data_IF_332016035552
#
_entry.id   IF_332016035552
#
_cell.length_a   1.000
_cell.length_b   1.000
_cell.length_c   1.000
_cell.angle_alpha   90.00
_cell.angle_beta   90.00
_cell.angle_gamma   90.00
#
_symmetry.space_group_name_H-M   'P 1'
#
loop_
_entity.id
_entity.type
_entity.pdbx_description
1 polymer ?
#
# COMPACT_ATOMS: atom_id res chain seq x y z
N UNK A 1 -11.70 -14.91 -6.32
CA UNK A 1 -11.48 -13.70 -7.26
C UNK A 1 -10.65 -13.19 -6.88
N UNK A 2 -9.27 -13.16 -7.67
CA UNK A 2 -8.54 -11.44 -7.53
C UNK A 2 -8.50 -10.83 -8.54
N UNK A 3 -9.16 -9.30 -8.14
CA UNK A 3 -9.06 -8.51 -9.41
C UNK A 3 -8.09 -6.85 -8.58
N UNK A 4 -6.70 -6.79 -9.48
CA UNK A 4 -5.97 -6.01 -8.69
C UNK A 4 -5.72 -4.61 -9.77
N UNK A 5 -7.50 -4.14 -10.01
CA UNK A 5 -7.41 -2.83 -10.62
C UNK A 5 -8.86 -1.87 -10.40
N UNK A 6 -8.83 -1.21 -10.73
CA UNK A 6 -10.42 -0.19 -10.32
C UNK A 6 -10.45 0.73 -11.32
N UNK A 7 -12.00 1.65 -11.41
CA UNK A 7 -12.49 2.72 -12.24
C UNK A 7 -12.33 3.45 -11.83
N UNK A 8 -12.58 4.94 -12.20
CA UNK A 8 -12.74 5.70 -11.97
C UNK A 8 -14.68 5.47 -11.15
N UNK A 9 -14.58 5.95 -9.46
CA UNK A 9 -15.91 5.39 -8.81
C UNK A 9 -17.39 6.16 -9.17
N UNK A 10 -17.98 4.94 -9.85
CA UNK A 10 -19.46 5.51 -10.12
C UNK A 10 -20.09 5.05 -9.40
N UNK A 11 -21.44 5.04 -9.50
CA UNK A 11 -22.52 4.28 -9.01
C UNK A 11 -22.48 2.61 -9.17
N UNK A 12 -22.89 1.69 -8.42
CA UNK A 12 -22.73 0.47 -8.11
C UNK A 12 -23.11 -0.37 -9.65
N UNK A 13 -24.15 0.27 -9.96
CA UNK A 13 -24.48 -0.09 -11.06
C UNK A 13 -24.02 -0.18 -12.60
N UNK A 14 -23.33 0.94 -12.40
CA UNK A 14 -22.32 1.20 -13.28
C UNK A 14 -21.05 0.95 -13.44
N UNK A 15 -20.20 0.63 -12.32
CA UNK A 15 -19.25 0.03 -12.11
C UNK A 15 -19.11 -1.40 -12.52
N UNK A 16 -18.95 -1.73 -13.22
CA UNK A 16 -18.98 -3.22 -13.81
C UNK A 16 -17.81 -3.83 -12.57
N UNK A 17 -16.82 -3.74 -12.02
CA UNK A 17 -16.40 -4.41 -10.65
C UNK A 17 -17.44 -4.71 -9.91
N UNK A 18 -18.03 -3.60 -9.65
CA UNK A 18 -19.27 -3.99 -8.85
C UNK A 18 -20.08 -5.03 -9.26
N UNK A 19 -20.69 -5.12 -9.98
CA UNK A 19 -21.91 -5.56 -10.70
C UNK A 19 -21.15 -7.29 -10.65
N UNK A 20 -20.04 -6.95 -11.35
CA UNK A 20 -19.22 -8.71 -11.41
C UNK A 20 -18.90 -9.44 -10.13
N UNK A 21 -18.21 -8.49 -9.13
CA UNK A 21 -18.24 -8.75 -7.52
C UNK A 21 -19.55 -9.16 -7.03
N UNK A 22 -20.68 -8.38 -7.39
CA UNK A 22 -21.91 -9.04 -6.65
C UNK A 22 -22.40 -10.18 -7.17
N UNK A 23 -22.15 -10.60 -8.66
CA UNK A 23 -22.54 -11.68 -9.20
C UNK A 23 -21.28 -12.89 -8.49
N UNK A 24 -20.64 -12.70 -8.26
CA UNK A 24 -19.22 -13.74 -7.67
C UNK A 24 -19.14 -14.26 -6.49
N UNK A 25 -20.03 -13.10 -5.67
CA UNK A 25 -20.67 -13.02 -4.12
C UNK A 25 -21.66 -14.16 -4.16
N UNK A 26 -22.28 -13.85 -4.87
CA UNK A 26 -23.80 -14.66 -4.71
C UNK A 26 -23.60 -16.13 -4.74
N UNK A 27 -22.74 -16.55 -5.62
CA UNK A 27 -22.27 -17.73 -6.05
C UNK A 27 -21.41 -18.40 -4.81
N UNK A 28 -21.31 -17.83 -3.65
CA UNK A 28 -19.79 -18.17 -2.80
C UNK A 28 -18.49 -18.01 -2.99
N UNK A 29 -18.43 -17.33 -4.40
CA UNK A 29 -16.90 -17.10 -4.71
C UNK A 29 -16.50 -15.52 -3.91
N UNK A 30 -15.03 -15.53 -3.46
CA UNK A 30 -14.68 -14.77 -2.49
C UNK A 30 -14.28 -13.79 -3.52
N UNK A 31 -13.99 -12.23 -3.14
CA UNK A 31 -13.86 -11.22 -4.35
C UNK A 31 -13.19 -10.37 -3.50
N UNK A 32 -11.60 -10.15 -3.82
CA UNK A 32 -10.45 -9.28 -3.27
C UNK A 32 -10.17 -8.04 -4.96
N UNK A 33 -10.72 -6.92 -4.33
CA UNK A 33 -10.29 -6.16 -4.93
C UNK A 33 -9.02 -4.94 -4.63
N UNK A 34 -7.91 -4.59 -5.16
CA UNK A 34 -7.30 -3.85 -4.62
C UNK A 34 -7.80 -2.17 -4.05
N UNK A 35 -7.40 -1.96 -3.16
CA UNK A 35 -8.38 -0.39 -2.93
C UNK A 35 -8.07 0.86 -3.67
N UNK A 36 -6.93 0.80 -4.44
CA UNK A 36 -6.33 1.98 -5.39
C UNK A 36 -5.24 2.26 -4.65
N UNK A 37 -4.16 3.21 -5.67
CA UNK A 37 -3.17 3.68 -5.48
C UNK A 37 -2.79 5.19 -5.32
N UNK A 38 -3.82 6.25 -4.77
CA UNK A 38 -4.19 7.75 -4.90
C UNK A 38 -3.95 8.27 -4.10
N UNK A 39 -3.90 7.55 -2.58
CA UNK A 39 -3.37 8.05 -1.17
C UNK A 39 -2.72 8.90 -1.09
N UNK A 40 -2.07 9.99 -0.28
CA UNK A 40 -2.27 9.70 1.00
C UNK A 40 -3.94 9.68 1.47
N UNK A 41 -4.61 10.90 0.20
CA UNK A 41 -5.62 11.70 0.74
C UNK A 41 -6.69 10.51 1.43
N UNK A 42 -8.10 11.28 1.94
CA UNK A 42 -9.32 10.94 2.16
C UNK A 42 -9.84 10.66 1.35
N UNK A 43 -10.71 9.70 0.85
CA UNK A 43 -11.53 9.36 0.16
C UNK A 43 -11.47 9.25 -1.67
N UNK A 44 -10.02 8.25 -1.62
CA UNK A 44 -9.12 7.95 -2.83
C UNK A 44 -9.35 7.03 -3.26
N UNK A 45 -10.28 6.00 -2.29
CA UNK A 45 -10.68 4.66 -2.51
C UNK A 45 -11.22 4.27 -3.85
N UNK A 46 -11.18 3.01 -4.30
CA UNK A 46 -11.86 2.48 -5.45
C UNK A 46 -12.27 1.09 -4.63
N UNK A 47 -13.60 0.69 -4.98
CA UNK A 47 -13.84 -0.67 -5.35
C UNK A 47 -14.37 -0.78 -3.88
N UNK A 48 -15.05 0.20 -3.34
CA UNK A 48 -15.60 0.16 -2.10
C UNK A 48 -16.96 -0.50 -1.87
N UNK A 49 -17.74 -1.39 -2.66
CA UNK A 49 -19.03 -1.84 -2.89
C UNK A 49 -18.95 -3.19 -1.62
N UNK A 50 -19.83 -2.83 -0.90
CA UNK A 50 -20.01 -3.83 0.30
C UNK A 50 -19.90 -5.49 0.32
N UNK A 51 -19.88 -5.86 -1.01
CA UNK A 51 -19.86 -7.29 -1.28
C UNK A 51 -18.16 -7.64 -1.56
N UNK A 52 -17.17 -6.33 -1.77
CA UNK A 52 -16.12 -6.78 -2.05
C UNK A 52 -15.32 -6.88 -0.88
N UNK A 53 -14.40 -7.37 -1.20
CA UNK A 53 -12.98 -7.40 0.59
C UNK A 53 -11.94 -6.17 -0.64
N UNK A 54 -11.77 -5.30 0.15
CA UNK A 54 -11.23 -4.37 -0.86
C UNK A 54 -10.07 -4.25 0.19
N UNK A 55 -8.53 -4.70 -0.49
CA UNK A 55 -7.15 -4.61 0.50
C UNK A 55 -6.53 -3.55 0.05
N UNK A 56 -5.85 -2.82 1.50
CA UNK A 56 -4.70 -1.68 1.38
C UNK A 56 -3.31 -2.27 1.40
N UNK A 57 -2.25 -1.69 1.58
CA UNK A 57 -0.88 -2.06 1.16
C UNK A 57 -0.32 -1.49 2.05
N UNK A 58 0.29 -2.94 2.99
CA UNK A 58 1.45 -2.53 3.71
C UNK A 58 2.66 -2.60 3.17
N UNK A 59 4.17 -2.35 4.30
CA UNK A 59 5.00 -2.92 3.87
C UNK A 59 4.87 -4.28 4.40
N UNK A 60 6.34 -4.84 4.23
CA UNK A 60 6.89 -5.55 5.00
C UNK A 60 8.67 -5.71 5.51
N UNK A 61 8.52 -6.19 6.50
CA UNK A 61 10.18 -6.48 7.45
C UNK A 61 11.33 -6.30 6.36
N UNK A 62 11.19 -6.80 5.03
CA UNK A 62 12.02 -6.68 4.21
C UNK A 62 12.67 -5.41 3.41
N UNK A 63 13.32 -4.92 3.35
CA UNK A 63 13.87 -3.67 2.96
C UNK A 63 15.45 -3.92 2.03
N UNK A 64 15.60 -2.56 0.81
CA UNK A 64 16.81 -2.91 0.27
C UNK A 64 17.98 -2.23 0.22
N UNK A 65 19.22 -2.21 0.29
CA UNK A 65 19.78 -0.96 0.40
C UNK A 65 21.52 -1.28 -0.06
N UNK A 66 22.05 -0.07 -0.32
CA UNK A 66 23.76 -0.12 -0.72
C UNK A 66 23.97 0.29 0.56
N UNK A 67 25.77 0.08 0.91
CA UNK A 67 27.00 0.28 1.22
C UNK A 67 27.40 1.74 0.75
N UNK A 68 27.47 2.54 1.11
CA UNK A 68 27.96 3.54 0.51
C UNK A 68 29.36 4.14 1.50
N UNK A 69 30.45 4.03 0.90
CA UNK A 69 31.98 4.45 1.94
C UNK A 69 32.81 5.11 1.01
N UNK A 70 33.56 6.11 1.79
CA UNK A 70 33.96 7.53 1.82
C UNK A 70 34.73 7.06 2.21
N UNK A 71 36.20 8.16 1.43
CA UNK A 71 37.45 7.89 2.18
C UNK A 71 38.36 6.87 2.39
N UNK A 72 38.35 6.15 1.58
CA UNK A 72 39.01 4.59 1.87
C UNK A 72 38.76 3.99 3.01
N UNK A 73 37.25 3.71 3.46
CA UNK A 73 36.52 3.27 4.41
C UNK A 73 36.89 3.99 6.08
N UNK A 74 36.47 5.11 5.85
CA UNK A 74 36.79 6.15 7.19
C UNK A 74 35.21 6.44 7.24
N UNK A 75 34.63 6.58 6.38
CA UNK A 75 33.10 6.92 6.61
C UNK A 75 31.92 5.59 5.82
N UNK A 76 31.09 5.10 6.46
CA UNK A 76 29.87 4.16 5.36
C UNK A 76 28.75 4.58 6.00
N UNK A 77 28.32 4.54 4.64
CA UNK A 77 26.48 4.80 5.11
C UNK A 77 25.75 4.16 4.49
N UNK A 78 25.01 3.82 5.24
CA UNK A 78 23.80 2.66 4.63
C UNK A 78 22.58 3.48 3.81
N UNK A 79 22.26 3.15 2.73
CA UNK A 79 21.07 4.24 2.24
C UNK A 79 20.42 3.03 1.94
N UNK A 80 18.89 3.40 1.00
CA UNK A 80 18.09 2.70 0.70
C UNK A 80 18.59 2.53 -0.99
N UNK A 81 18.11 1.28 -1.45
CA UNK A 81 19.16 1.12 -3.00
C UNK A 81 17.95 -0.54 -3.52
N UNK A 82 17.15 -0.16 -4.36
CA UNK A 82 16.92 -1.11 -5.20
C UNK A 82 17.63 -1.33 -6.68
N UNK A 83 18.78 -0.85 -6.70
CA UNK A 83 19.15 -0.96 -8.26
C UNK A 83 19.71 -2.33 -8.57
N UNK A 84 19.87 -2.74 -9.41
CA UNK A 84 19.26 -4.08 -9.92
C UNK A 84 20.90 -5.09 -10.12
N UNK A 85 21.79 -4.10 -10.86
CA UNK A 85 23.07 -4.62 -11.34
C UNK A 85 24.06 -4.95 -10.03
N UNK A 86 24.55 -5.79 -9.85
CA UNK A 86 25.97 -6.11 -8.87
C UNK A 86 26.97 -5.19 -9.80
N UNK A 87 26.70 -3.87 -10.08
CA UNK A 87 27.95 -2.78 -9.86
C UNK A 87 28.78 -2.90 -8.82
N UNK A 88 30.01 -3.18 -8.92
CA UNK A 88 30.83 -2.60 -8.22
C UNK A 88 31.41 -0.62 -8.56
N UNK A 89 31.11 -0.31 -7.53
CA UNK A 89 31.73 0.62 -7.79
C UNK A 89 32.64 0.97 -6.87
N UNK A 90 33.82 1.48 -7.66
CA UNK A 90 35.20 1.82 -6.48
C UNK A 90 35.84 2.55 -6.91
N UNK A 91 36.25 3.66 -6.39
CA UNK A 91 37.09 4.55 -6.13
C UNK A 91 36.78 5.55 -7.26
N UNK A 92 35.49 6.28 -7.24
CA UNK A 92 34.61 6.96 -8.30
C UNK A 92 34.75 8.45 -8.06
N UNK A 93 35.04 9.29 -8.64
CA UNK A 93 34.87 10.21 -8.14
C UNK A 93 33.47 11.33 -7.73
N UNK A 94 33.75 11.77 -6.89
CA UNK A 94 32.06 12.59 -6.96
C UNK A 94 31.99 13.73 -7.26
N UNK A 95 30.90 14.53 -7.50
CA UNK A 95 30.23 15.92 -7.90
C UNK A 95 29.03 16.14 -7.16
N UNK A 96 29.45 17.40 -6.44
CA UNK A 96 28.76 18.35 -5.72
C UNK A 96 28.63 19.94 -6.23
N UNK A 97 27.13 20.45 -6.61
CA UNK A 97 27.54 21.78 -7.06
C UNK A 97 27.82 22.75 -5.75
N UNK A 98 28.39 22.61 -5.34
CA UNK A 98 29.09 23.82 -4.01
C UNK A 98 29.14 24.76 -4.74
N UNK A 99 27.96 26.01 -3.49
CA UNK A 99 28.15 27.45 -4.14
C UNK A 99 27.19 27.65 -5.52
N UNK A 100 26.56 26.59 -6.21
CA UNK A 100 25.21 26.96 -6.80
C UNK A 100 24.17 26.28 -6.74
N UNK A 101 23.00 27.00 -5.73
CA UNK A 101 21.82 26.19 -5.15
C UNK A 101 20.96 25.85 -6.29
N UNK A 102 21.53 25.86 -7.43
CA UNK A 102 20.22 24.69 -7.98
C UNK A 102 21.12 23.58 -8.69
N UNK A 103 22.30 23.73 -8.56
CA UNK A 103 23.41 22.41 -9.12
C UNK A 103 23.67 21.64 -7.92
N UNK A 104 23.26 22.17 -6.29
CA UNK A 104 23.65 21.56 -5.45
C UNK A 104 21.68 20.30 -4.89
N UNK A 105 20.83 21.32 -5.59
CA UNK A 105 19.60 19.92 -5.60
C UNK A 105 19.43 19.81 -6.57
N UNK A 106 20.30 19.51 -7.67
CA UNK A 106 20.14 18.86 -8.82
C UNK A 106 18.97 19.56 -9.33
N UNK A 107 18.16 20.57 -9.79
CA UNK A 107 17.55 20.95 -10.25
C UNK A 107 16.71 20.74 -11.92
N UNK A 108 16.29 20.61 -12.38
CA UNK A 108 15.93 20.28 -14.38
C UNK A 108 16.83 21.24 -14.95
N UNK A 109 17.84 20.55 -15.47
CA UNK A 109 18.49 21.11 -16.77
C UNK A 109 19.92 21.77 -15.66
N UNK A 110 19.90 22.03 -14.36
CA UNK A 110 21.25 22.36 -13.67
C UNK A 110 22.22 21.78 -14.19
N UNK A 111 22.55 20.88 -14.03
CA UNK A 111 23.82 20.38 -14.35
C UNK A 111 24.41 20.03 -15.14
N UNK A 112 25.30 20.54 -15.81
CA UNK A 112 26.46 20.32 -17.19
C UNK A 112 26.83 18.95 -16.97
N UNK A 113 26.98 18.05 -18.38
CA UNK A 113 27.59 17.09 -18.46
C UNK A 113 28.84 17.07 -18.89
N UNK A 114 29.46 17.98 -18.72
CA UNK A 114 31.08 17.71 -18.97
C UNK A 114 31.44 18.09 -17.54
N UNK A 115 30.80 18.46 -16.39
CA UNK A 115 31.11 18.47 -15.00
C UNK A 115 31.19 17.39 -14.42
N UNK A 116 29.82 16.60 -14.70
CA UNK A 116 29.52 14.93 -14.18
C UNK A 116 29.51 13.88 -14.89
N UNK A 117 30.46 13.72 -16.10
CA UNK A 117 30.87 13.26 -16.73
C UNK A 117 31.67 12.34 -15.67
N UNK A 118 31.39 10.71 -15.90
CA UNK A 118 32.00 9.70 -15.03
C UNK A 118 32.37 9.69 -13.97
N UNK A 119 31.32 10.46 -13.02
CA UNK A 119 31.05 11.23 -12.01
C UNK A 119 29.86 10.52 -11.01
N UNK A 120 30.00 10.18 -10.10
CA UNK A 120 28.36 9.50 -8.88
C UNK A 120 28.44 11.38 -8.67
N UNK A 121 27.26 11.71 -8.78
CA UNK A 121 26.38 13.24 -8.72
C UNK A 121 25.52 12.89 -6.94
N UNK A 122 25.92 13.88 -5.84
CA UNK A 122 25.27 13.86 -5.09
C UNK A 122 24.46 14.89 -4.86
N UNK A 123 23.33 14.57 -4.71
CA UNK A 123 22.14 15.91 -5.13
C UNK A 123 21.91 15.87 -3.23
N UNK A 124 21.93 17.10 -2.98
CA UNK A 124 21.27 17.50 -1.54
C UNK A 124 19.97 17.59 -1.16
N UNK A 125 19.36 17.75 0.03
CA UNK A 125 17.84 17.27 0.16
C UNK A 125 17.21 18.58 -0.04
N UNK A 126 15.92 18.32 -0.53
CA UNK A 126 14.73 18.96 -1.26
C UNK A 126 13.58 18.20 -1.16
N UNK A 127 12.66 19.23 -0.31
CA UNK A 127 10.99 18.95 0.07
C UNK A 127 10.15 18.65 -1.02
N UNK A 128 10.75 19.01 -2.09
CA UNK A 128 10.05 18.85 -3.65
C UNK A 128 10.84 18.31 -4.48
N UNK A 129 11.66 18.06 -4.73
CA UNK A 129 11.88 16.93 -5.68
C UNK A 129 12.89 15.79 -5.21
N UNK A 130 12.49 14.53 -5.36
CA UNK A 130 13.50 13.48 -5.56
C UNK A 130 13.52 12.75 -7.04
N UNK A 131 11.92 12.50 -7.97
CA UNK A 131 12.04 12.13 -8.89
C UNK A 131 12.89 12.79 -9.80
N UNK A 132 12.17 14.04 -9.44
CA UNK A 132 13.36 14.87 -10.67
C UNK A 132 14.25 15.02 -10.57
N UNK A 133 15.58 14.56 -9.39
CA UNK A 133 17.08 15.04 -9.12
C UNK A 133 17.35 13.72 -10.13
N UNK A 134 16.26 12.98 -10.03
CA UNK A 134 17.07 11.30 -10.64
C UNK A 134 17.26 11.19 -12.00
N UNK A 135 16.17 12.10 -12.77
CA UNK A 135 15.92 11.93 -14.12
C UNK A 135 16.70 13.17 -14.60
N UNK A 136 16.99 14.18 -13.97
CA UNK A 136 18.45 15.36 -14.49
C UNK A 136 19.53 14.97 -13.91
N UNK A 137 19.96 13.88 -13.24
CA UNK A 137 21.49 13.06 -13.55
C UNK A 137 21.66 12.04 -14.60
N UNK A 138 20.32 11.45 -14.65
CA UNK A 138 20.53 10.98 -15.75
C UNK A 138 20.65 11.33 -17.16
N UNK A 139 19.81 12.69 -16.99
CA UNK A 139 20.07 13.40 -18.67
C UNK A 139 21.48 14.17 -18.91
N UNK A 140 21.99 14.17 -17.31
CA UNK A 140 23.41 14.66 -17.51
C UNK A 140 24.72 14.00 -18.33
N UNK A 141 23.94 12.27 -17.69
CA UNK A 141 24.91 11.24 -18.19
C UNK A 141 25.83 11.03 -16.68
N UNK A 142 25.64 11.25 -15.96
CA UNK A 142 26.35 10.65 -14.50
C UNK A 142 26.82 9.31 -14.55
N UNK A 143 27.71 9.16 -13.74
CA UNK A 143 27.69 7.18 -13.65
C UNK A 143 26.71 7.35 -12.90
N UNK A 144 25.72 7.74 -11.82
CA UNK A 144 24.69 7.25 -10.84
C UNK A 144 24.71 8.98 -9.74
N UNK A 145 23.96 8.49 -8.65
CA UNK A 145 23.71 9.52 -7.79
C UNK A 145 23.59 8.61 -6.30
N UNK A 146 23.92 9.66 -5.36
CA UNK A 146 23.55 9.89 -3.97
C UNK A 146 22.81 10.83 -3.54
N UNK A 147 21.19 10.85 -2.85
CA UNK A 147 20.43 11.76 -3.17
C UNK A 147 20.04 11.69 -1.73
N UNK A 148 19.82 12.87 -1.23
CA UNK A 148 19.64 13.18 0.16
C UNK A 148 18.07 13.43 -0.01
N UNK A 149 17.65 12.49 0.50
CA UNK A 149 15.79 12.07 0.83
C UNK A 149 15.37 11.55 1.98
N UNK A 150 14.18 12.12 2.00
CA UNK A 150 12.94 11.06 3.13
C UNK A 150 11.82 11.06 2.54
N UNK A 151 11.51 10.87 1.11
CA UNK A 151 11.06 10.81 0.04
C UNK A 151 10.03 9.37 -0.21
N UNK A 152 9.00 8.78 0.32
CA UNK A 152 8.61 8.06 0.28
C UNK A 152 8.54 7.18 -0.85
N UNK A 153 8.37 8.14 -1.74
CA UNK A 153 8.42 7.82 -3.52
C UNK A 153 9.79 6.76 -3.87
N UNK A 154 10.83 6.85 -3.41
CA UNK A 154 11.68 5.53 -3.24
C UNK A 154 11.41 4.55 -2.70
N UNK A 155 10.36 3.64 -2.39
CA UNK A 155 10.04 2.79 -2.24
C UNK A 155 9.39 1.79 -2.96
N UNK A 156 9.22 3.00 -4.66
CA UNK A 156 8.84 2.04 -5.94
C UNK A 156 10.44 2.51 -6.50
N UNK A 157 10.44 0.60 -6.74
CA UNK A 157 11.52 0.07 -7.54
C UNK A 157 11.60 0.81 -9.28
N UNK A 158 10.70 1.16 -9.48
CA UNK A 158 11.06 2.02 -10.87
C UNK A 158 11.71 2.99 -10.89
N UNK A 159 12.05 3.40 -9.94
CA UNK A 159 12.77 4.72 -10.11
C UNK A 159 14.83 4.35 -9.74
N UNK A 160 14.62 3.09 -9.66
CA UNK A 160 16.30 3.01 -9.69
C UNK A 160 16.66 2.33 -11.31
N UNK A 161 16.67 3.15 -11.53
CA UNK A 161 17.10 2.87 -13.28
C UNK A 161 18.60 2.83 -13.39
N UNK A 162 19.07 4.35 -12.52
CA UNK A 162 20.39 4.35 -13.03
C UNK A 162 21.16 3.70 -11.23
N UNK A 163 22.52 3.46 -11.34
CA UNK A 163 22.98 3.22 -9.92
C UNK A 163 22.66 4.37 -9.18
N UNK A 164 21.29 4.15 -8.05
CA UNK A 164 21.56 5.14 -7.07
C UNK A 164 21.16 4.75 -6.09
N UNK A 165 21.75 5.62 -4.92
CA UNK A 165 21.34 5.34 -3.46
C UNK A 165 20.84 6.19 -2.70
N UNK A 166 19.80 6.45 -1.92
CA UNK A 166 18.59 7.32 -1.02
C UNK A 166 19.86 7.16 0.45
N UNK A 167 19.73 8.39 0.69
CA UNK A 167 20.05 8.33 2.38
C UNK A 167 19.35 9.75 2.81
N UNK A 168 19.14 9.47 4.02
CA UNK A 168 18.14 10.10 5.20
C UNK A 168 18.89 11.82 4.86
N UNK A 169 18.05 12.51 5.06
CA UNK A 169 18.77 13.95 5.37
C UNK A 169 19.65 14.33 6.46
N UNK A 170 19.59 13.43 7.55
CA UNK A 170 20.86 13.41 8.43
C UNK A 170 22.33 12.92 8.26
N UNK A 171 22.19 12.30 7.52
CA UNK A 171 23.11 11.37 6.71
C UNK A 171 23.19 11.89 5.72
N UNK A 172 22.83 12.81 4.61
CA UNK A 172 23.49 13.31 3.20
C UNK A 172 24.10 14.66 4.04
N UNK A 173 23.60 15.25 5.31
CA UNK A 173 24.74 16.69 5.89
C UNK A 173 25.88 15.46 6.15
N UNK A 174 26.59 14.09 6.30
CA UNK A 174 27.57 13.82 6.14
C UNK A 174 28.05 13.84 4.76
N UNK A 175 27.45 13.06 4.00
CA UNK A 175 27.99 13.13 2.69
C UNK A 175 28.39 14.61 2.29
N UNK A 176 27.89 15.21 2.36
CA UNK A 176 27.98 16.61 1.90
C UNK A 176 29.63 17.30 3.05
N UNK A 177 29.72 17.39 3.95
CA UNK A 177 30.78 17.80 4.94
C UNK A 177 31.62 16.67 4.60
N UNK A 178 31.96 15.93 4.03
CA UNK A 178 33.17 15.05 3.31
C UNK A 178 33.44 15.42 2.03
N UNK A 179 32.12 15.63 0.98
CA UNK A 179 32.58 16.04 -0.02
C UNK A 179 32.99 17.82 0.04
N UNK A 180 33.20 18.36 0.82
CA UNK A 180 33.11 20.42 1.11
C UNK A 180 34.51 20.23 1.39
N UNK A 181 34.99 19.00 2.47
CA UNK A 181 36.37 18.70 3.03
C UNK A 181 37.59 18.26 2.50
N UNK A 182 37.07 17.77 1.62
CA UNK A 182 37.83 16.95 0.57
C UNK A 182 38.25 17.46 -1.18
N UNK A 183 39.72 17.53 -1.15
CA UNK A 183 40.22 18.08 -2.01
C UNK A 183 39.84 17.32 -3.32
N UNK A 184 39.88 15.78 -3.09
CA UNK A 184 39.66 14.84 -4.33
C UNK A 184 38.22 13.77 -3.84
N UNK A 185 36.93 14.01 -3.98
CA UNK A 185 36.18 13.35 -3.14
C UNK A 185 35.93 11.97 -3.81
N UNK A 186 35.88 10.76 -3.38
CA UNK A 186 35.91 9.91 -3.87
C UNK A 186 34.91 9.11 -3.12
N UNK A 187 34.41 7.49 -3.79
CA UNK A 187 33.31 6.55 -2.90
C UNK A 187 33.35 5.64 -3.76
N UNK A 188 33.43 4.74 -2.99
CA UNK A 188 32.99 3.17 -3.14
C UNK A 188 31.33 2.94 -2.65
N UNK A 189 30.63 2.37 -3.66
CA UNK A 189 29.44 1.70 -3.84
C UNK A 189 29.58 0.43 -3.79
N UNK A 190 28.23 -0.18 -2.85
CA UNK A 190 28.04 -1.55 -2.76
C UNK A 190 26.61 -1.97 -3.07
N UNK A 191 25.80 -2.51 -3.95
CA UNK A 191 24.55 -2.72 -4.15
C UNK A 191 24.12 -4.02 -3.77
N UNK A 192 23.01 -4.11 -3.85
CA UNK A 192 22.15 -5.50 -3.64
C UNK A 192 22.05 -6.40 -1.91
N UNK A 193 21.90 -5.27 -1.37
CA UNK A 193 22.01 -6.27 -0.30
C UNK A 193 20.74 -6.28 0.09
N UNK A 194 20.31 -6.82 0.54
CA UNK A 194 18.49 -7.42 1.28
C UNK A 194 18.48 -7.23 2.93
N UNK A 195 17.94 -6.42 3.79
CA UNK A 195 18.16 -6.14 5.06
C UNK A 195 16.53 -7.02 5.59
N UNK A 196 16.57 -7.85 6.74
CA UNK A 196 15.46 -8.51 7.27
C UNK A 196 15.39 -7.74 8.23
N UNK A 197 14.18 -7.77 8.89
CA UNK A 197 13.80 -7.59 10.21
C UNK A 197 13.77 -5.50 10.62
N UNK A 198 13.81 -4.88 9.01
CA UNK A 198 13.24 -3.45 9.46
C UNK A 198 11.89 -3.04 9.97
N UNK A 199 12.48 -2.23 10.95
CA UNK A 199 11.32 -1.22 11.98
C UNK A 199 10.97 0.06 11.66
N UNK A 200 9.56 0.09 11.54
CA UNK A 200 8.73 -0.07 12.20
C UNK A 200 8.18 -1.14 10.92
N UNK A 201 7.71 -2.35 10.79
CA UNK A 201 6.55 -3.42 9.81
C UNK A 201 5.78 -3.65 10.50
N UNK A 202 3.96 -3.92 10.25
CA UNK A 202 3.77 -3.33 8.51
C UNK A 202 3.28 -1.54 9.27
N UNK A 203 3.83 -1.09 8.11
CA UNK A 203 3.07 0.13 7.99
C UNK A 203 1.98 0.62 7.11
N UNK A 204 0.88 1.16 6.98
CA UNK A 204 0.62 1.71 5.26
C UNK A 204 1.21 2.53 4.64
N UNK A 205 1.09 1.95 3.25
CA UNK A 205 1.62 2.29 2.04
C UNK A 205 1.40 3.81 1.87
N UNK A 206 2.55 5.04 1.67
CA UNK A 206 1.42 6.06 1.41
C UNK A 206 1.03 6.30 0.35
N UNK A 207 0.77 5.79 -0.68
CA UNK A 207 -0.09 5.24 -2.08
C UNK A 207 -1.42 4.80 -1.58
N UNK A 208 -1.01 4.34 -0.99
CA UNK A 208 -2.62 2.81 -0.36
C UNK A 208 -3.69 4.15 -0.24
N UNK A 209 -4.75 3.88 -1.27
CA UNK A 209 -6.23 4.67 -1.22
C UNK A 209 -6.37 4.69 0.05
N UNK A 210 -7.36 5.81 1.06
CA UNK A 210 -7.78 5.99 1.89
C UNK A 210 -9.30 5.90 1.98
N UNK A 211 -9.78 5.57 2.86
CA UNK A 211 -11.40 5.99 3.11
C UNK A 211 -11.93 7.24 3.50
N UNK A 212 -13.21 7.18 3.82
CA UNK A 212 -14.09 6.38 3.39
C UNK A 212 -14.46 6.18 2.20
N UNK A 213 -15.29 5.44 1.11
CA UNK A 213 -15.48 5.33 -0.09
C UNK A 213 -16.66 6.60 -0.31
N UNK A 214 -16.67 6.75 -2.00
CA UNK A 214 -17.28 8.04 -2.00
C UNK A 214 -18.95 7.70 -1.91
N UNK A 215 -19.24 5.87 -2.04
CA UNK A 215 -20.54 5.81 -2.81
C UNK A 215 -21.27 4.77 -1.22
N UNK A 216 -20.45 4.16 -0.39
CA UNK A 216 -20.71 3.73 0.91
C UNK A 216 -20.25 4.13 1.97
N UNK A 217 -20.10 5.89 2.25
CA UNK A 217 -19.13 5.78 3.33
C UNK A 217 -19.64 5.67 4.56
N UNK A 218 -20.90 4.91 4.71
CA UNK A 218 -21.15 4.43 6.46
C UNK A 218 -21.04 2.82 6.22
N UNK A 219 -20.24 2.53 5.25
CA UNK A 219 -19.77 0.89 5.45
C UNK A 219 -17.66 1.30 5.46
N UNK A 220 -17.13 0.91 6.51
CA UNK A 220 -15.91 1.71 6.53
C UNK A 220 -14.93 0.48 5.54
N UNK A 221 -13.72 1.43 4.89
CA UNK A 221 -12.86 0.98 4.06
C UNK A 221 -11.46 1.94 4.13
N UNK A 222 -10.52 0.80 3.68
CA UNK A 222 -10.42 -0.66 3.15
C UNK A 222 -10.86 -1.55 4.25
N UNK A 223 -10.72 -2.96 3.79
CA UNK A 223 -11.35 -3.71 4.79
C UNK A 223 -10.17 -4.56 5.38
N UNK A 224 -9.29 -4.67 5.25
CA UNK A 224 -7.73 -5.10 5.87
C UNK A 224 -6.49 -4.71 4.87
N UNK A 225 -5.50 -4.83 5.39
CA UNK A 225 -4.11 -4.58 4.58
C UNK A 225 -3.38 -5.71 4.94
N UNK A 226 -2.49 -5.93 3.74
CA UNK A 226 -1.77 -6.81 3.41
C UNK A 226 -0.85 -6.64 2.52
N UNK A 227 0.59 -7.15 2.33
CA UNK A 227 1.80 -7.07 2.28
C UNK A 227 1.34 -6.27 0.30
N UNK A 228 1.94 -5.06 0.12
CA UNK A 228 1.90 -4.79 -0.87
C UNK A 228 3.35 -3.88 -1.15
N UNK A 229 4.13 -3.59 -0.76
CA UNK A 229 5.64 -2.90 -0.90
C UNK A 229 6.72 -3.93 -1.63
N UNK A 230 7.56 -3.73 -2.03
CA UNK A 230 8.24 -4.19 -2.98
C UNK A 230 8.43 -5.91 -3.05
N UNK A 231 7.05 -6.26 -3.49
CA UNK A 231 6.84 -7.55 -3.97
C UNK A 231 7.26 -8.55 -4.67
N UNK A 232 8.44 -9.67 -4.99
CA UNK A 232 8.67 -10.06 -5.63
C UNK A 232 7.60 -11.27 -6.45
N UNK A 233 7.35 -11.17 -7.49
CA UNK A 233 6.81 -11.94 -7.87
C UNK A 233 7.29 -12.53 -9.83
N UNK A 234 6.90 -13.46 -9.92
CA UNK A 234 7.18 -13.73 -11.81
C UNK A 234 6.77 -12.64 -12.74
N UNK A 235 7.36 -12.35 -13.74
CA UNK A 235 7.47 -11.52 -15.01
C UNK A 235 7.45 -12.09 -16.21
N UNK A 236 6.64 -11.37 -17.22
CA UNK A 236 6.79 -11.98 -18.33
C UNK A 236 8.52 -11.73 -19.48
N UNK A 237 9.32 -12.97 -19.10
CA UNK A 237 10.79 -12.90 -19.36
C UNK A 237 11.48 -12.20 -20.45
N UNK A 238 9.85 -11.61 -21.34
CA UNK A 238 10.27 -10.58 -22.74
C UNK A 238 10.24 -9.70 -22.69
N UNK A 239 9.11 -8.89 -21.90
CA UNK A 239 8.80 -7.77 -21.09
C UNK A 239 9.77 -7.03 -20.58
N UNK A 240 9.79 -5.74 -21.20
CA UNK A 240 11.45 -5.28 -20.34
C UNK A 240 10.68 -4.43 -19.14
N UNK A 241 10.98 -4.49 -18.35
CA UNK A 241 10.86 -4.17 -16.97
C UNK A 241 10.99 -2.28 -16.78
N UNK A 242 12.14 -2.54 -17.01
CA UNK A 242 12.67 -1.03 -17.02
C UNK A 242 14.15 -0.85 -17.54
N UNK A 243 14.40 0.25 -17.56
CA UNK A 243 15.76 0.33 -18.73
C UNK A 243 16.90 0.70 -17.12
N UNK A 244 17.76 0.06 -17.73
CA UNK A 244 19.18 0.32 -16.66
C UNK A 244 20.11 0.67 -17.69
N UNK A 245 20.43 2.02 -17.74
CA UNK A 245 20.74 2.36 -18.89
C UNK A 245 20.50 2.62 -20.30
N UNK A 246 21.15 2.34 -21.37
CA UNK A 246 20.42 2.07 -22.75
C UNK A 246 19.79 0.76 -22.54
N UNK A 247 20.40 -0.19 -21.61
CA UNK A 247 20.09 -1.64 -22.38
C UNK A 247 18.83 -2.03 -21.36
N UNK A 248 17.76 -2.69 -21.83
CA UNK A 248 16.47 -3.13 -21.14
C UNK A 248 16.60 -4.51 -20.53
N UNK A 249 16.18 -3.87 -19.40
CA UNK A 249 16.59 -5.34 -18.42
C UNK A 249 15.22 -6.20 -18.41
N UNK A 250 15.70 -7.39 -18.60
CA UNK A 250 14.57 -8.68 -18.97
C UNK A 250 14.94 -9.57 -17.55
N UNK A 251 13.84 -10.16 -17.05
CA UNK A 251 14.18 -10.87 -15.87
C UNK A 251 12.74 -11.87 -15.69
N UNK A 252 12.79 -12.85 -15.21
CA UNK A 252 12.05 -14.14 -14.65
C UNK A 252 11.40 -13.41 -13.85
N UNK A 253 11.68 -12.68 -13.00
CA UNK A 253 10.78 -11.55 -11.16
C UNK A 253 11.46 -10.79 -11.55
N UNK A 254 10.35 -9.72 -10.84
CA UNK A 254 10.50 -8.34 -10.63
C UNK A 254 9.76 -7.81 -9.38
N UNK A 255 10.48 -7.13 -8.57
CA UNK A 255 9.70 -6.28 -7.45
C UNK A 255 8.46 -5.58 -8.05
N UNK A 256 7.20 -5.01 -7.41
CA UNK A 256 6.53 -4.13 -7.71
C UNK A 256 5.87 -4.11 -6.40
N UNK A 257 5.01 -2.41 -6.13
CA UNK A 257 4.50 -1.84 -5.36
C UNK A 257 3.10 -1.49 -5.89
N UNK A 258 2.32 -1.89 -4.49
CA UNK A 258 0.76 -1.46 -5.28
C UNK A 258 0.06 -2.14 -4.32
N UNK A 259 -1.31 -1.51 -4.59
CA UNK A 259 -2.55 -2.50 -3.67
C UNK A 259 -2.80 -3.59 -4.57
N UNK A 260 -2.34 -3.42 -5.99
CA UNK A 260 -2.42 -4.81 -6.78
C UNK A 260 -1.43 -6.01 -6.55
N UNK A 261 -0.37 -5.77 -5.54
CA UNK A 261 0.14 -6.69 -5.10
C UNK A 261 -0.64 -7.17 -3.68
N UNK A 262 -0.88 -6.45 -2.85
CA UNK A 262 -1.64 -6.66 -1.45
C UNK A 262 -2.95 -7.36 -2.06
N UNK A 263 -3.90 -7.16 -3.25
CA UNK A 263 -5.26 -8.01 -3.08
C UNK A 263 -4.81 -9.41 -3.47
N UNK A 264 -3.68 -9.84 -4.27
CA UNK A 264 -3.74 -11.53 -4.17
C UNK A 264 -3.34 -12.10 -3.45
N UNK A 265 -2.14 -11.27 -2.21
CA UNK A 265 -2.18 -12.40 -0.71
C UNK A 265 -3.45 -12.34 0.12
N UNK A 266 -4.65 -11.42 -0.22
CA UNK A 266 -5.80 -11.54 0.70
C UNK A 266 -6.01 -12.95 0.05
N UNK A 267 -6.40 -12.87 -1.67
CA UNK A 267 -7.06 -14.08 -2.01
C UNK A 267 -6.25 -15.45 -1.86
N UNK A 268 -4.91 -15.63 -1.59
CA UNK A 268 -4.35 -16.75 -1.33
C UNK A 268 -4.53 -17.35 -0.27
N UNK A 269 -4.79 -15.87 0.93
CA UNK A 269 -5.36 -16.51 2.10
C UNK A 269 -6.64 -17.38 2.76
N UNK A 270 -7.86 -16.65 1.51
CA UNK A 270 -9.11 -16.64 1.29
C UNK A 270 -9.30 -17.90 0.49
N UNK A 271 -8.50 -18.50 0.05
CA UNK A 271 -8.60 -19.90 -0.78
C UNK A 271 -8.57 -20.97 -0.04
N UNK A 272 -7.12 -20.80 0.82
CA UNK A 272 -6.90 -21.81 2.06
C UNK A 272 -8.20 -21.88 3.14
N UNK A 273 -8.37 -20.47 3.30
CA UNK A 273 -9.84 -20.74 4.37
C UNK A 273 -10.95 -21.22 3.90
N UNK A 274 -11.25 -21.21 2.57
CA UNK A 274 -12.19 -21.52 1.82
C UNK A 274 -11.92 -23.23 1.46
N UNK A 275 -10.86 -23.47 1.82
CA UNK A 275 -10.53 -25.26 1.66
C UNK A 275 -10.29 -25.66 2.96
N UNK A 276 -10.22 -25.10 4.17
CA UNK A 276 -10.44 -25.18 5.43
C UNK A 276 -11.95 -25.04 6.05
N UNK A 277 -12.64 -24.02 5.29
CA UNK A 277 -14.19 -24.30 5.82
C UNK A 277 -14.81 -24.09 4.41
N UNK A 278 -15.22 -25.02 3.62
CA UNK A 278 -15.79 -25.22 2.64
C UNK A 278 -17.17 -24.57 2.48
N UNK A 279 -17.85 -24.36 3.63
CA UNK A 279 -19.13 -23.74 3.96
C UNK A 279 -19.20 -22.81 4.01
N UNK A 280 -17.84 -22.09 4.39
CA UNK A 280 -17.94 -20.74 4.45
C UNK A 280 -18.26 -19.74 3.08
N UNK A 281 -19.38 -18.38 3.84
CA UNK A 281 -19.43 -17.40 2.87
C UNK A 281 -18.92 -16.71 1.94
N UNK A 282 -18.85 -15.66 1.44
CA UNK A 282 -17.58 -14.64 0.91
C UNK A 282 -17.58 -13.96 2.15
N UNK A 283 -18.91 -13.13 2.54
CA UNK A 283 -18.77 -12.53 3.76
C UNK A 283 -18.12 -13.36 5.35
N UNK A 284 -18.17 -14.64 5.53
CA UNK A 284 -18.01 -15.23 6.61
C UNK A 284 -16.08 -15.09 6.46
N UNK A 285 -15.61 -15.31 5.18
CA UNK A 285 -13.95 -15.38 5.15
C UNK A 285 -13.72 -13.80 5.44
N UNK A 286 -14.41 -12.63 4.55
CA UNK A 286 -14.11 -11.38 4.99
C UNK A 286 -13.94 -11.26 6.72
N UNK A 287 -15.24 -11.95 6.99
CA UNK A 287 -14.89 -11.41 8.42
C UNK A 287 -14.20 -12.27 9.13
N UNK A 288 -13.68 -13.60 8.68
CA UNK A 288 -12.11 -14.24 9.46
C UNK A 288 -10.99 -13.19 9.23
N UNK A 289 -10.63 -12.70 8.31
CA UNK A 289 -9.89 -11.72 7.93
C UNK A 289 -9.71 -10.57 8.66
N UNK A 290 -10.98 -9.83 9.04
CA UNK A 290 -11.05 -8.50 9.64
C UNK A 290 -10.54 -8.55 11.24
N UNK A 291 -11.40 -9.51 11.41
CA UNK A 291 -11.62 -10.09 13.19
C UNK A 291 -10.56 -10.58 13.89
N UNK A 292 -9.90 -11.10 12.54
CA UNK A 292 -8.68 -11.69 13.43
C UNK A 292 -7.15 -11.03 13.20
N UNK A 293 -7.23 -9.72 12.22
CA UNK A 293 -6.38 -8.90 11.61
C UNK A 293 -5.33 -8.45 12.92
N UNK A 294 -4.35 -8.02 12.88
CA UNK A 294 -3.45 -7.73 13.85
C UNK A 294 -2.96 -5.80 13.57
N UNK A 295 -3.19 -5.61 14.77
CA UNK A 295 -3.01 -3.44 14.59
C UNK A 295 -1.49 -3.15 15.47
N UNK A 296 -0.65 -4.39 15.35
CA UNK A 296 0.50 -4.13 15.66
C UNK A 296 1.77 -4.12 15.08
N UNK A 297 2.44 -2.97 14.49
CA UNK A 297 3.85 -3.45 14.03
C UNK A 297 4.70 -4.34 14.75
N UNK A 298 6.26 -4.71 13.92
CA UNK A 298 7.31 -5.40 14.89
C UNK A 298 7.77 -4.45 16.21
N UNK A 299 7.20 -3.64 16.27
CA UNK A 299 7.73 -2.90 17.50
C UNK A 299 7.10 -2.46 18.72
N UNK A 300 6.04 -3.61 18.57
CA UNK A 300 4.70 -3.43 19.38
C UNK A 300 4.02 -2.36 19.26
N UNK A 301 4.37 -1.48 18.25
CA UNK A 301 3.55 0.23 18.09
C UNK A 301 2.62 0.11 17.24
N UNK A 302 1.78 0.66 17.47
CA UNK A 302 0.50 0.50 16.20
C UNK A 302 0.97 1.01 15.08
N UNK A 303 0.02 0.08 14.34
CA UNK A 303 0.68 0.56 12.97
C UNK A 303 0.41 2.12 12.50
N UNK A 304 1.42 2.27 11.67
CA UNK A 304 1.68 3.77 10.85
C UNK A 304 1.52 3.67 9.98
N UNK A 305 1.31 4.93 9.58
CA UNK A 305 1.15 5.95 7.96
C UNK A 305 2.48 6.24 7.79
N UNK A 306 2.88 5.38 6.75
CA UNK A 306 4.28 5.95 6.22
C UNK A 306 4.17 7.54 5.70
N UNK A 307 3.10 8.01 5.03
CA UNK A 307 3.74 9.28 4.64
C UNK A 307 3.74 10.31 5.97
N UNK A 308 3.03 10.54 6.60
CA UNK A 308 2.81 11.26 7.83
C UNK A 308 3.44 10.50 9.37
N UNK A 309 3.97 9.57 9.30
CA UNK A 309 4.97 8.71 10.17
C UNK A 309 4.33 9.05 11.51
N UNK A 310 2.79 9.22 11.19
CA UNK A 310 2.25 8.76 12.87
C UNK A 310 0.89 7.65 12.92
N UNK A 311 0.42 7.29 13.87
CA UNK A 311 -0.22 6.06 14.04
C UNK A 311 -1.84 6.27 12.80
N UNK A 312 -1.58 5.09 12.38
CA UNK A 312 -2.71 5.17 11.50
C UNK A 312 -3.67 4.87 11.62
N UNK A 313 -4.86 5.31 10.92
CA UNK A 313 -6.72 5.15 11.68
C UNK A 313 -7.04 3.70 10.61
N UNK A 314 -8.20 3.64 11.18
CA UNK A 314 -9.03 2.59 10.60
C UNK A 314 -9.48 2.86 8.91
N UNK A 315 -9.57 3.70 8.38
CA UNK A 315 -9.39 4.79 6.76
C UNK A 315 -8.52 4.28 6.13
N UNK A 316 -7.22 3.92 6.50
CA UNK A 316 -6.03 3.94 6.25
C UNK A 316 -6.16 2.07 6.28
N UNK A 317 -6.21 1.46 7.28
CA UNK A 317 -5.85 0.13 7.38
C UNK A 317 -6.93 -1.15 7.61
N UNK A 318 -8.39 -0.51 7.62
CA UNK A 318 -9.15 -1.08 7.95
C UNK A 318 -9.29 -1.76 9.23
N UNK A 319 -9.77 -3.05 9.65
CA UNK A 319 -9.65 -3.94 10.69
C UNK A 319 -7.97 -3.96 10.95
N UNK A 320 -7.35 -3.97 10.50
CA UNK A 320 -5.54 -4.33 10.23
C UNK A 320 -4.98 -5.06 9.31
N UNK A 321 -3.73 -5.48 9.77
CA UNK A 321 -2.90 -6.45 8.56
C UNK A 321 -3.21 -7.71 8.99
N UNK A 322 -3.87 -8.61 7.35
CA UNK A 322 -3.90 -9.70 8.18
C UNK A 322 -2.97 -11.23 8.55
N UNK A 323 -4.21 -11.94 9.47
CA UNK A 323 -3.46 -13.12 9.80
C UNK A 323 -3.94 -14.38 9.52
N UNK A 324 -3.00 -14.75 8.70
CA UNK A 324 -3.80 -16.37 8.18
C UNK A 324 -3.95 -17.47 9.21
N UNK A 325 -2.86 -17.30 10.30
CA UNK A 325 -3.18 -18.20 11.04
C UNK A 325 -4.32 -18.28 12.05
N UNK A 326 -4.20 -17.11 12.85
CA UNK A 326 -5.77 -16.24 13.51
C UNK A 326 -6.92 -16.50 12.27
N UNK A 327 -7.31 -16.45 11.62
CA UNK A 327 -8.04 -16.32 10.56
C UNK A 327 -8.86 -17.71 10.52
N UNK A 328 -7.92 -18.40 10.46
CA UNK A 328 -8.17 -20.12 10.32
C UNK A 328 -9.66 -20.48 11.25
N UNK A 329 -9.27 -19.94 12.39
CA UNK A 329 -10.22 -20.08 13.72
C UNK A 329 -10.48 -18.93 14.64
N UNK A 330 -11.66 -17.90 13.74
CA UNK A 330 -11.78 -16.60 14.20
C UNK A 330 -12.63 -16.76 15.40
N UNK A 331 -13.46 -17.95 15.43
CA UNK A 331 -14.20 -18.34 17.20
C UNK A 331 -16.01 -17.77 16.42
N UNK A 332 -15.97 -16.80 15.61
CA UNK A 332 -17.50 -15.66 16.00
C UNK A 332 -16.95 -15.23 14.16
N UNK A 333 -18.06 -15.35 13.85
CA UNK A 333 -17.92 -14.49 12.24
C UNK A 333 -19.37 -13.53 11.86
N UNK A 334 -19.14 -12.24 11.43
CA UNK A 334 -20.08 -11.68 10.54
C UNK A 334 -20.55 -12.10 9.52
N UNK A 335 -21.52 -12.78 8.80
CA UNK A 335 -22.31 -13.43 8.08
C UNK A 335 -23.26 -12.44 7.66
N UNK A 336 -23.19 -12.38 6.25
CA UNK A 336 -24.33 -11.56 5.40
C UNK A 336 -24.76 -12.34 4.08
N UNK A 337 -26.51 -12.29 4.20
CA UNK A 337 -26.61 -12.87 3.02
C UNK A 337 -27.08 -11.89 1.76
N UNK A 338 -27.33 -12.44 0.68
CA UNK A 338 -27.22 -12.10 -1.02
C UNK A 338 -28.92 -10.94 -0.36
N UNK A 339 -29.53 -11.56 0.22
CA UNK A 339 -30.73 -10.04 0.44
C UNK A 339 -30.37 -9.38 1.33
N UNK A 340 -29.66 -9.29 2.49
CA UNK A 340 -29.12 -8.44 3.13
C UNK A 340 -28.68 -7.25 2.30
N UNK A 341 -27.40 -7.58 1.23
CA UNK A 341 -27.17 -6.57 0.22
C UNK A 341 -28.17 -5.68 -0.45
N UNK A 342 -29.42 -6.39 -0.94
CA UNK A 342 -30.38 -5.90 -1.52
C UNK A 342 -31.09 -5.01 -0.78
N UNK A 343 -31.45 -5.52 0.32
CA UNK A 343 -31.69 -4.74 1.17
C UNK A 343 -30.73 -3.01 1.96
N UNK A 344 -29.64 -3.34 1.94
CA UNK A 344 -28.98 -2.54 1.49
C UNK A 344 -28.82 -1.77 0.61
N UNK A 345 -28.68 -2.21 -1.02
CA UNK A 345 -29.07 -1.07 -2.31
C UNK A 345 -30.27 -0.13 -1.97
N UNK A 346 -31.66 -0.93 -1.26
CA UNK A 346 -32.83 -0.34 -1.56
C UNK A 346 -32.54 0.86 -0.23
N UNK A 347 -31.89 0.96 0.89
CA UNK A 347 -31.77 1.61 2.02
C UNK A 347 -31.00 2.83 1.27
N UNK A 348 -30.32 2.47 0.43
CA UNK A 348 -29.92 3.81 -0.53
C UNK A 348 -30.15 4.50 -1.24
N UNK A 349 -31.99 3.72 -1.45
CA UNK A 349 -32.79 4.28 -2.49
C UNK A 349 -32.15 4.07 -4.03
N UNK A 350 -31.15 2.92 -4.00
CA UNK A 350 -31.06 2.25 -5.54
C UNK A 350 -32.78 2.47 -6.64
N UNK A 351 -33.15 2.45 -7.39
CA UNK A 351 -34.52 1.90 -8.16
C UNK A 351 -34.44 0.31 -8.14
N UNK A 352 -35.50 0.32 -8.42
CA UNK A 352 -35.78 -1.14 -8.74
C UNK A 352 -34.74 -1.94 -10.04
N UNK A 353 -34.79 -0.77 -10.85
CA UNK A 353 -33.91 -1.01 -12.65
C UNK A 353 -32.56 -1.64 -12.05
N UNK A 354 -31.79 -0.21 -11.35
CA UNK A 354 -29.95 -0.33 -10.99
C UNK A 354 -30.35 -1.58 -9.75
N UNK A 355 -31.17 -1.60 -8.79
CA UNK A 355 -30.98 -3.39 -8.05
C UNK A 355 -31.19 -4.29 -9.18
N UNK A 356 -31.68 -4.50 -10.39
CA UNK A 356 -32.12 -5.44 -11.28
C UNK A 356 -30.51 -5.65 -11.86
N UNK A 357 -30.24 -4.42 -12.33
CA UNK A 357 -28.26 -4.24 -13.52
C UNK A 357 -27.63 -5.08 -12.17
N UNK A 358 -27.59 -5.06 -11.05
CA UNK A 358 -26.57 -5.30 -10.18
C UNK A 358 -27.01 -6.80 -9.66
N UNK A 359 -28.21 -7.06 -9.10
CA UNK A 359 -28.53 -8.72 -8.47
C UNK A 359 -28.70 -9.46 -9.94
N UNK A 360 -28.96 -8.80 -11.14
CA UNK A 360 -29.58 -9.94 -12.03
C UNK A 360 -31.21 -10.58 -11.75
N UNK A 361 -31.41 -10.97 -10.38
CA UNK A 361 -32.72 -11.20 -9.76
C UNK A 361 -33.99 -10.14 -10.28
N UNK A 362 -34.88 -11.23 -10.89
CA UNK A 362 -36.08 -10.40 -11.65
C UNK A 362 -36.99 -9.65 -10.76
N UNK A 363 -37.01 -11.15 -9.28
CA UNK A 363 -38.18 -10.72 -8.18
C UNK A 363 -37.01 -10.36 -6.72
N UNK A 364 -37.22 -9.32 -6.51
CA UNK A 364 -37.00 -9.09 -4.94
C UNK A 364 -37.69 -8.31 -4.04
N UNK A 365 -37.95 -7.70 -2.58
CA UNK A 365 -38.48 -7.02 -1.91
C UNK A 365 -37.40 -5.79 -1.06
N UNK A 366 -37.65 -4.77 -1.25
CA UNK A 366 -37.07 -3.41 -0.32
C UNK A 366 -37.87 -3.56 0.99
N UNK A 367 -38.79 -4.71 1.75
CA UNK A 367 -39.63 -4.21 2.56
C UNK A 367 -38.54 -4.12 4.14
N UNK A 368 -37.58 -4.30 3.83
CA UNK A 368 -36.49 -4.67 5.14
C UNK A 368 -35.59 -3.50 4.83
N UNK A 369 -35.55 -2.25 3.98
CA UNK A 369 -34.35 -1.40 3.33
C UNK A 369 -33.71 -1.11 4.49
N UNK A 370 -32.68 -1.49 4.64
CA UNK A 370 -31.58 -0.87 5.98
C UNK A 370 -30.10 -0.48 5.94
N UNK A 371 -29.53 0.20 5.66
CA UNK A 371 -28.38 0.52 5.78
C UNK A 371 -27.34 -0.17 6.62
N UNK A 372 -27.71 -0.61 7.93
CA UNK A 372 -27.00 -1.12 8.65
C UNK A 372 -26.50 -3.01 8.66
N UNK A 373 -25.94 -2.97 7.44
CA UNK A 373 -25.09 -4.11 7.17
C UNK A 373 -24.60 -5.02 8.35
N UNK A 374 -24.60 -6.17 8.48
CA UNK A 374 -24.12 -7.22 9.20
C UNK A 374 -22.46 -7.22 8.89
N UNK A 375 -21.63 -5.89 8.97
CA UNK A 375 -20.76 -5.69 8.62
C UNK A 375 -19.29 -5.66 9.78
N UNK A 376 -18.14 -6.14 9.56
CA UNK A 376 -17.03 -6.49 10.28
C UNK A 376 -16.64 -5.21 10.88
N UNK A 377 -16.98 -3.88 10.73
CA UNK A 377 -16.72 -2.79 11.50
C UNK A 377 -17.75 -1.56 11.08
N UNK A 378 -17.55 -1.28 12.38
CA UNK A 378 -18.39 0.40 12.30
C UNK A 378 -17.58 2.01 12.09
N UNK A 379 -18.27 2.68 11.46
CA UNK A 379 -17.98 4.06 11.36
C UNK A 379 -19.35 4.91 11.22
N UNK A 380 -18.81 6.35 11.93
CA UNK A 380 -19.80 7.10 12.05
C UNK A 380 -19.31 8.05 11.45
N UNK A 381 -20.25 9.00 10.62
CA UNK A 381 -19.82 9.86 9.96
C UNK A 381 -20.69 11.03 10.60
N UNK A 382 -19.97 12.28 11.26
CA UNK A 382 -20.70 12.99 11.58
C UNK A 382 -20.54 14.53 10.73
N UNK A 383 -21.69 15.12 10.56
CA UNK A 383 -21.88 16.19 10.06
C UNK A 383 -22.03 17.40 10.73
N UNK A 384 -21.18 18.32 10.86
CA UNK A 384 -21.53 19.42 11.75
C UNK A 384 -22.73 20.30 11.43
N UNK A 385 -23.73 19.60 10.46
CA UNK A 385 -25.21 20.51 9.92
C UNK A 385 -26.19 19.53 10.69
N UNK A 386 -25.82 18.53 10.99
CA UNK A 386 -26.80 17.38 12.01
C UNK A 386 -26.21 17.59 13.76
N UNK A 387 -27.51 17.38 14.12
CA UNK A 387 -27.39 17.66 15.87
C UNK A 387 -27.32 15.76 16.23
N UNK A 388 -26.44 15.03 15.62
CA UNK A 388 -26.88 13.81 15.83
C UNK A 388 -26.20 13.29 17.21
N UNK A 389 -26.54 13.38 18.46
CA UNK A 389 -26.33 12.93 19.85
C UNK A 389 -25.88 11.17 19.88
N UNK A 390 -26.12 10.48 19.33
CA UNK A 390 -26.00 8.78 18.83
C UNK A 390 -26.67 8.03 18.29
N UNK A 391 -25.40 6.92 17.78
CA UNK A 391 -25.83 6.51 16.41
C UNK A 391 -26.32 4.82 17.21
N UNK A 392 -26.53 3.74 16.99
CA UNK A 392 -26.59 2.81 17.38
C UNK A 392 -26.98 1.56 16.05
N UNK A 393 -25.81 0.67 16.46
CA UNK A 393 -25.59 -0.22 15.15
C UNK A 393 -26.16 -1.42 15.60
N UNK A 394 -26.74 -2.54 14.60
CA UNK A 394 -26.90 -3.90 15.31
C UNK A 394 -26.24 -5.06 14.27
N UNK A 395 -25.43 -5.59 14.79
CA UNK A 395 -25.11 -7.24 14.30
C UNK A 395 -25.30 -8.59 14.92
N UNK A 396 -24.95 -9.30 14.45
CA UNK A 396 -25.57 -10.67 14.28
C UNK A 396 -24.22 -11.62 14.27
N UNK A 397 -23.29 -11.94 15.12
CA UNK A 397 -22.21 -12.88 15.24
C UNK A 397 -23.30 -14.35 15.10
N UNK A 398 -22.39 -14.83 14.42
CA UNK A 398 -22.65 -16.72 14.10
C UNK A 398 -21.34 -17.05 14.46
N UNK A 399 -21.57 -18.18 15.39
CA UNK A 399 -20.83 -18.81 15.80
C UNK A 399 -19.78 -20.59 14.88
N UNK A 400 -18.45 -19.97 14.50
CA UNK A 400 -18.02 -21.40 13.71
C UNK A 400 -17.12 -22.39 14.32
N UNK A 401 -17.27 -22.25 16.14
CA UNK A 401 -16.83 -23.40 16.65
C UNK A 401 -17.93 -24.75 16.93
N UNK A 402 -17.29 -26.09 17.08
CA UNK A 402 -18.38 -27.05 17.43
C UNK A 402 -18.77 -26.78 18.99
N UNK A 403 -17.88 -26.27 19.42
CA UNK A 403 -18.33 -25.96 21.00
C UNK A 403 -19.70 -24.58 21.73
N UNK A 404 -20.38 -24.71 22.16
CA UNK A 404 -21.14 -23.54 23.04
C UNK A 404 -20.30 -22.99 23.59
N UNK A 405 -19.81 -21.64 23.47
CA UNK A 405 -18.46 -20.54 23.80
C UNK A 405 -19.73 -19.30 24.26
N UNK A 406 -19.31 -18.26 25.48
CA UNK A 406 -19.74 -17.38 25.74
C UNK A 406 -18.54 -16.47 25.54
N UNK A 407 -18.84 -15.40 25.03
CA UNK A 407 -17.82 -13.95 24.94
C UNK A 407 -18.04 -12.68 25.78
N UNK A 408 -17.43 -11.91 26.13
CA UNK A 408 -17.30 -10.76 27.12
C UNK A 408 -17.07 -9.55 26.00
N UNK A 409 -18.17 -8.72 25.25
CA UNK A 409 -17.48 -7.72 24.91
C UNK A 409 -16.89 -6.91 25.86
N UNK A 410 -15.31 -6.10 24.96
CA UNK A 410 -14.46 -5.03 25.64
C UNK A 410 -14.58 -4.06 24.98
N UNK A 411 -14.84 -2.84 25.24
CA UNK A 411 -14.83 -1.19 24.45
C UNK A 411 -14.24 -0.52 24.74
N UNK A 412 -13.19 0.25 23.65
CA UNK A 412 -12.63 1.10 23.78
C UNK A 412 -13.27 2.16 22.88
N UNK A 413 -13.16 3.38 23.63
CA UNK A 413 -14.31 4.71 23.08
C UNK A 413 -12.80 5.38 21.83
N UNK A 414 -13.43 5.55 20.71
CA UNK A 414 -12.79 6.73 20.22
C UNK A 414 -12.28 7.60 20.81
N UNK A 415 -10.60 8.29 20.99
CA UNK A 415 -10.72 9.56 21.52
C UNK A 415 -11.82 10.74 20.77
N UNK A 416 -11.73 11.92 21.60
CA UNK A 416 -12.66 13.36 21.70
C UNK A 416 -12.09 13.73 20.34
#
# INVERSE_FOLDING_TARGET
>A
MSLSLGFEETTFEQNPIAVGAFAAMEKGIFVSCSAGNSGPEGYTMLNGAPWITTIGAGTIDRDYAADVTFGGGILTIRGRSVYPENVLVSNVSLYFGHGNRSKELCEDFALDPKDVAGKIVFCYFNQSGGVSQVREVDRAGAKGAIISSDSEFFNFPSFFFIPLVVVTPKDGDLVKDYIIKSENPVVDVKFLITVLGSKPAPQVAFFSSRGPNNRAPMILKPDVLAPGVNILAAWAPKVALTRVGDNRLLTDYTLLSGTSMSSPHAVGVAALLKSAHPDWSSAAIRSALMTTAYLLDNTIGSIIDMDTGVAATPLDFGAGHINPNMAMDPGLIYDIEVQDYINFLCGLNYTSKQIKIISRRSKFTCDQANLDLNYPSFIVLLNNNTNTTSYTFKRVLTNVVDSPSVYRASVKQPSE
#
